data_IF_267819813881
#
_entry.id   IF_267819813881
#
_cell.length_a   1.000
_cell.length_b   1.000
_cell.length_c   1.000
_cell.angle_alpha   90.00
_cell.angle_beta   90.00
_cell.angle_gamma   90.00
#
_symmetry.space_group_name_H-M   'P 1'
#
loop_
_entity.id
_entity.type
_entity.pdbx_description
1 polymer ?
#
# COMPACT_ATOMS: atom_id res chain seq x y z
N UNK A 1 37.91 34.32 17.81
CA UNK A 1 39.40 33.55 17.58
C UNK A 1 39.22 32.36 16.19
N UNK A 2 39.25 32.37 15.16
CA UNK A 2 39.60 31.07 14.05
C UNK A 2 38.62 30.59 13.15
N UNK A 3 37.92 30.98 12.23
CA UNK A 3 38.17 30.26 10.76
C UNK A 3 37.08 29.58 10.36
N UNK A 4 36.39 29.64 9.26
CA UNK A 4 36.96 30.19 8.00
C UNK A 4 35.69 30.36 7.26
N UNK A 5 35.74 31.40 6.66
CA UNK A 5 34.76 32.86 5.38
C UNK A 5 35.15 31.15 4.49
N UNK A 6 34.67 30.14 4.30
CA UNK A 6 34.54 29.08 3.15
C UNK A 6 33.99 29.80 2.33
N UNK A 7 33.73 30.46 1.49
CA UNK A 7 33.37 31.49 -0.11
C UNK A 7 32.65 29.94 -0.26
N UNK A 8 31.26 29.87 0.15
CA UNK A 8 30.43 28.50 -0.02
C UNK A 8 30.13 28.85 -1.99
N UNK A 9 30.90 28.38 -2.63
CA UNK A 9 30.56 28.78 -4.18
C UNK A 9 28.92 27.82 -4.42
N UNK A 10 28.01 28.67 -4.81
CA UNK A 10 26.94 27.92 -5.66
C UNK A 10 25.76 28.38 -4.57
N UNK A 11 24.42 28.83 -5.44
CA UNK A 11 23.37 28.38 -4.79
C UNK A 11 22.89 27.10 -3.46
N UNK A 12 21.96 27.74 -2.48
CA UNK A 12 21.68 26.49 -1.62
C UNK A 12 20.99 25.26 -1.90
N UNK A 13 20.46 25.31 -3.17
CA UNK A 13 20.31 24.24 -3.97
C UNK A 13 21.76 23.41 -4.20
N UNK A 14 22.83 24.50 -4.63
CA UNK A 14 23.59 23.33 -5.57
C UNK A 14 24.40 22.79 -4.23
N UNK A 15 24.54 23.25 -3.20
CA UNK A 15 25.06 22.92 -2.21
C UNK A 15 24.43 21.49 -1.44
N UNK A 16 22.84 21.84 -1.26
CA UNK A 16 21.73 20.78 -1.04
C UNK A 16 22.40 19.65 -2.03
N UNK A 17 21.99 19.52 -3.39
CA UNK A 17 22.59 18.71 -4.34
C UNK A 17 23.85 18.11 -3.84
N UNK A 18 25.09 18.64 -3.52
CA UNK A 18 26.45 18.17 -3.16
C UNK A 18 26.14 17.30 -1.57
N UNK A 19 25.81 17.94 -0.99
CA UNK A 19 25.42 17.34 0.59
C UNK A 19 24.48 15.38 0.27
N UNK A 20 23.39 15.74 -0.99
CA UNK A 20 23.11 14.64 -0.88
C UNK A 20 23.48 13.67 -1.86
N UNK A 21 24.42 14.26 -2.57
CA UNK A 21 24.85 12.68 -3.48
C UNK A 21 26.19 12.32 -2.46
N UNK A 22 27.38 12.97 -1.74
CA UNK A 22 28.14 12.91 -0.43
C UNK A 22 27.49 12.25 0.47
N UNK A 23 26.45 12.20 0.79
CA UNK A 23 25.64 11.57 1.97
C UNK A 23 24.59 10.66 1.79
N UNK A 24 24.28 9.91 1.53
CA UNK A 24 22.88 8.99 1.03
C UNK A 24 22.54 8.98 2.04
N UNK A 25 22.34 9.47 3.28
CA UNK A 25 21.41 9.21 4.41
C UNK A 25 21.31 10.90 4.78
N UNK A 26 21.28 11.71 4.12
CA UNK A 26 20.81 13.32 3.99
C UNK A 26 19.51 13.55 3.83
N UNK A 27 19.12 13.34 2.51
CA UNK A 27 17.72 13.38 2.24
C UNK A 27 16.75 12.87 3.47
N UNK A 28 16.67 12.03 4.02
CA UNK A 28 16.21 11.00 5.12
C UNK A 28 16.36 12.18 5.73
N UNK A 29 17.76 12.35 6.58
CA UNK A 29 17.82 13.28 7.78
C UNK A 29 16.74 14.96 7.30
N UNK A 30 17.04 15.19 6.26
CA UNK A 30 17.04 16.71 6.01
C UNK A 30 15.02 16.49 6.06
N UNK A 31 14.24 15.33 5.17
CA UNK A 31 12.96 15.03 5.36
C UNK A 31 12.16 14.96 6.69
N UNK A 32 13.18 14.30 7.59
CA UNK A 32 12.50 14.14 8.62
C UNK A 32 12.49 15.48 9.61
N UNK A 33 13.82 16.37 9.14
CA UNK A 33 13.66 17.24 10.16
C UNK A 33 12.69 18.52 9.27
N UNK A 34 12.62 18.20 8.30
CA UNK A 34 11.31 19.28 7.60
C UNK A 34 9.77 18.98 7.76
N UNK A 35 9.51 17.82 8.34
CA UNK A 35 8.52 16.54 9.06
C UNK A 35 8.26 17.17 10.40
N UNK A 36 9.43 17.63 11.35
CA UNK A 36 9.19 18.29 12.27
C UNK A 36 8.90 19.82 12.63
N UNK A 37 9.15 20.47 11.74
CA UNK A 37 9.01 21.46 11.30
C UNK A 37 7.66 21.91 10.69
N UNK A 38 6.94 21.24 10.19
CA UNK A 38 5.81 21.20 9.62
C UNK A 38 4.56 20.92 10.78
N UNK A 39 5.02 19.80 11.69
CA UNK A 39 4.02 19.17 12.62
C UNK A 39 3.78 20.44 13.89
N UNK A 40 5.05 21.51 14.00
CA UNK A 40 4.99 22.10 15.40
C UNK A 40 5.18 23.37 14.53
N UNK A 41 5.20 23.87 13.66
CA UNK A 41 5.26 25.19 12.88
C UNK A 41 6.97 25.98 13.49
N UNK A 42 7.79 26.19 12.55
CA UNK A 42 8.59 27.44 13.31
C UNK A 42 8.97 27.87 14.42
N UNK A 43 9.74 27.09 15.20
CA UNK A 43 9.86 27.22 16.52
C UNK A 43 10.77 28.48 16.81
N UNK A 44 10.78 29.26 17.94
CA UNK A 44 11.45 30.08 18.76
C UNK A 44 12.78 29.72 18.73
N UNK A 45 13.22 28.72 19.67
CA UNK A 45 14.50 27.86 19.28
C UNK A 45 15.12 27.70 18.47
N UNK A 46 14.49 27.09 17.53
CA UNK A 46 14.87 26.28 16.30
C UNK A 46 13.86 25.66 15.53
N UNK A 47 14.12 25.20 14.58
CA UNK A 47 13.43 24.60 13.23
C UNK A 47 13.42 22.94 13.71
N UNK A 48 14.70 22.48 13.93
CA UNK A 48 14.51 21.07 15.05
C UNK A 48 15.57 21.09 16.34
N UNK A 49 15.29 19.90 17.02
CA UNK A 49 16.74 19.21 17.68
C UNK A 49 16.59 17.72 17.53
N UNK A 50 18.13 17.49 17.97
CA UNK A 50 18.79 16.46 18.30
C UNK A 50 17.86 14.89 18.83
N UNK A 51 17.35 15.29 19.88
CA UNK A 51 16.42 14.61 20.46
C UNK A 51 15.36 14.03 19.34
N UNK A 52 13.97 15.10 19.49
CA UNK A 52 13.59 14.56 18.28
C UNK A 52 13.68 14.06 17.08
N UNK A 53 14.55 14.86 16.17
CA UNK A 53 15.24 13.90 15.57
C UNK A 53 15.43 12.43 15.48
N UNK A 54 16.29 12.41 15.87
CA UNK A 54 16.45 10.94 16.50
C UNK A 54 15.19 10.18 16.76
N UNK A 55 14.57 10.46 17.75
CA UNK A 55 13.37 9.54 18.02
C UNK A 55 12.21 9.26 16.83
N UNK A 56 12.38 10.32 15.78
CA UNK A 56 11.50 10.22 14.89
C UNK A 56 11.76 9.54 13.50
N UNK A 57 13.38 9.00 13.59
CA UNK A 57 13.99 8.63 12.70
C UNK A 57 13.80 7.37 13.31
N UNK A 58 13.91 6.94 14.47
CA UNK A 58 13.74 5.75 14.74
C UNK A 58 12.04 4.83 14.67
N UNK A 59 11.25 5.41 15.32
CA UNK A 59 9.86 5.70 14.73
C UNK A 59 9.82 4.81 13.26
N UNK A 60 10.37 5.89 12.47
CA UNK A 60 10.38 5.20 10.68
C UNK A 60 11.23 4.12 10.78
N UNK A 61 12.20 3.61 11.49
CA UNK A 61 12.58 2.38 10.88
C UNK A 61 14.51 2.82 10.68
N UNK A 62 14.46 3.94 10.97
CA UNK A 62 16.12 4.18 10.51
C UNK A 62 17.27 4.52 12.09
N UNK A 63 17.76 2.99 11.95
CA UNK A 63 18.74 2.74 12.93
C UNK A 63 20.20 3.06 12.70
N UNK A 64 20.30 4.75 12.40
CA UNK A 64 21.68 5.19 12.15
C UNK A 64 22.24 6.45 12.98
N UNK A 65 23.24 6.95 13.24
CA UNK A 65 23.74 7.62 14.07
C UNK A 65 23.74 9.39 12.91
N UNK A 66 22.54 10.18 12.96
CA UNK A 66 22.99 11.70 11.95
C UNK A 66 23.75 12.81 12.45
N UNK A 67 24.66 12.56 13.51
CA UNK A 67 25.73 13.48 14.60
C UNK A 67 26.51 13.43 12.92
N UNK A 68 27.18 12.93 12.08
CA UNK A 68 28.30 13.52 11.81
C UNK A 68 27.45 14.06 10.65
N UNK A 69 26.22 13.89 9.69
CA UNK A 69 25.61 13.88 8.49
C UNK A 69 25.15 15.85 9.10
N UNK A 70 24.22 15.80 10.27
CA UNK A 70 24.06 17.22 10.57
C UNK A 70 25.83 18.26 10.65
N UNK A 71 26.62 17.76 11.40
CA UNK A 71 27.89 18.64 11.25
C UNK A 71 28.27 19.08 9.96
N UNK A 72 28.35 18.24 8.89
CA UNK A 72 28.57 18.34 7.58
C UNK A 72 27.54 19.52 7.08
N UNK A 73 25.96 19.39 6.91
CA UNK A 73 25.34 19.71 6.94
C UNK A 73 25.30 21.37 7.13
N UNK A 74 25.65 21.05 8.02
CA UNK A 74 25.90 22.50 8.63
C UNK A 74 27.43 23.33 8.21
N UNK A 75 28.71 22.76 8.55
CA UNK A 75 29.97 23.37 8.20
C UNK A 75 30.18 23.74 6.56
N UNK A 76 29.84 22.53 6.34
CA UNK A 76 30.32 22.28 5.14
C UNK A 76 29.56 22.62 3.56
N UNK A 77 28.01 22.18 4.32
CA UNK A 77 27.34 23.03 2.76
C UNK A 77 26.77 24.00 3.67
N UNK A 78 26.53 24.13 4.61
CA UNK A 78 25.38 25.45 4.83
C UNK A 78 23.91 25.63 4.57
N UNK A 79 23.57 24.40 4.96
CA UNK A 79 22.11 23.63 4.89
C UNK A 79 21.08 24.70 5.91
N UNK A 80 21.83 23.86 6.73
CA UNK A 80 21.76 24.28 8.34
C UNK A 80 22.18 24.89 9.31
N UNK A 81 21.81 25.68 10.27
CA UNK A 81 22.80 26.34 11.37
C UNK A 81 22.23 26.04 12.64
N UNK A 82 23.28 26.45 13.57
CA UNK A 82 23.02 26.03 15.02
C UNK A 82 22.12 27.30 15.53
N UNK A 83 20.88 27.22 16.08
CA UNK A 83 20.04 28.54 16.54
C UNK A 83 20.11 28.79 18.15
N UNK A 84 20.18 27.32 18.24
CA UNK A 84 20.36 27.47 20.17
C UNK A 84 21.15 26.23 20.52
N UNK A 85 22.52 26.57 21.46
CA UNK A 85 23.26 24.87 22.25
C UNK A 85 23.16 25.19 23.46
N UNK A 86 22.85 24.40 24.50
CA UNK A 86 23.05 24.22 25.54
C UNK A 86 24.09 23.08 25.94
N UNK A 87 24.39 22.66 27.20
CA UNK A 87 25.07 21.12 27.64
C UNK A 87 24.06 20.19 26.95
N UNK A 88 22.85 20.26 27.04
CA UNK A 88 21.95 18.96 26.97
C UNK A 88 21.26 19.41 25.96
N UNK A 89 21.11 20.51 24.79
CA UNK A 89 20.22 20.26 24.23
C UNK A 89 20.99 21.18 22.97
N UNK A 90 20.86 20.87 21.26
CA UNK A 90 21.53 21.36 20.63
C UNK A 90 20.32 21.61 19.25
N UNK A 91 19.99 22.83 18.97
CA UNK A 91 18.90 23.14 17.81
C UNK A 91 19.38 23.46 16.85
N UNK A 92 18.62 23.27 15.88
CA UNK A 92 19.35 23.51 14.16
C UNK A 92 17.70 24.76 13.44
N UNK A 93 18.38 25.68 12.67
CA UNK A 93 17.48 25.98 11.64
C UNK A 93 18.25 25.78 10.61
N UNK A 94 16.72 25.70 9.63
CA UNK A 94 17.46 25.89 8.33
C UNK A 94 18.02 26.96 7.61
N UNK A 95 18.90 27.33 7.05
CA UNK A 95 19.03 28.69 6.57
C UNK A 95 18.17 29.05 5.25
N UNK A 96 17.64 28.47 4.59
CA UNK A 96 16.04 28.51 3.63
C UNK A 96 15.51 27.14 3.74
N UNK A 97 14.60 27.58 4.17
CA UNK A 97 13.50 26.27 4.85
C UNK A 97 12.81 26.11 3.02
N UNK A 98 12.51 27.03 2.77
CA UNK A 98 11.70 26.79 1.27
C UNK A 98 12.48 26.19 0.29
N UNK A 99 13.60 26.93 0.19
CA UNK A 99 14.81 26.36 -0.86
C UNK A 99 15.54 24.28 -0.78
N UNK A 100 14.89 24.27 0.23
CA UNK A 100 15.39 22.94 0.84
C UNK A 100 13.97 22.19 0.72
N UNK A 101 13.22 22.43 0.96
CA UNK A 101 11.84 21.62 0.78
C UNK A 101 11.79 21.36 -0.80
N UNK A 102 11.69 22.34 -1.39
CA UNK A 102 11.71 22.65 -2.91
C UNK A 102 12.78 21.28 -3.29
N UNK A 103 13.75 21.88 -3.21
CA UNK A 103 15.25 21.08 -3.86
C UNK A 103 14.91 19.16 -3.22
N UNK A 104 14.09 19.18 -1.69
CA UNK A 104 14.24 17.47 -1.62
C UNK A 104 12.85 17.35 -2.34
N UNK A 105 11.95 18.30 -2.62
CA UNK A 105 10.60 17.33 -3.66
C UNK A 105 10.95 17.81 -5.34
N UNK A 106 12.12 18.39 -5.87
CA UNK A 106 12.68 18.19 -6.87
C UNK A 106 13.51 17.24 -7.13
N UNK A 107 14.08 16.61 -6.02
CA UNK A 107 14.63 15.12 -5.98
C UNK A 107 14.09 14.24 -6.87
N UNK A 108 13.64 14.08 -7.71
CA UNK A 108 12.65 13.40 -8.64
C UNK A 108 12.42 11.88 -7.96
N UNK A 109 11.48 11.88 -7.61
CA UNK A 109 10.79 11.02 -7.07
C UNK A 109 10.71 9.85 -8.14
N UNK A 110 11.38 8.64 -8.24
CA UNK A 110 11.11 7.77 -9.32
C UNK A 110 9.72 8.16 -10.16
N UNK A 111 9.78 8.39 -11.25
CA UNK A 111 7.95 8.56 -11.92
C UNK A 111 7.81 7.38 -11.95
N UNK A 112 8.60 6.00 -11.92
CA UNK A 112 7.49 4.30 -11.49
C UNK A 112 7.19 5.00 -10.13
N UNK A 113 7.56 4.98 -9.18
CA UNK A 113 7.37 5.38 -7.47
C UNK A 113 5.81 6.27 -7.45
N UNK A 114 5.78 7.59 -8.33
CA UNK A 114 5.37 8.67 -8.30
C UNK A 114 3.67 7.64 -9.36
N UNK A 115 3.76 7.03 -9.94
CA UNK A 115 3.02 6.41 -11.17
C UNK A 115 2.26 4.79 -10.28
N UNK A 116 2.95 4.48 -9.28
CA UNK A 116 2.33 3.37 -8.52
C UNK A 116 1.58 3.93 -7.33
N UNK A 117 2.25 4.88 -6.79
CA UNK A 117 1.08 5.79 -5.98
C UNK A 117 0.00 6.30 -6.54
N UNK A 118 -0.14 6.70 -7.31
CA UNK A 118 -1.15 7.71 -8.08
C UNK A 118 -2.35 6.44 -8.66
N UNK A 119 -1.73 5.22 -9.32
CA UNK A 119 -2.43 3.79 -9.42
C UNK A 119 -2.84 3.14 -8.19
N UNK A 120 -2.14 3.14 -7.08
CA UNK A 120 -2.90 2.56 -6.04
C UNK A 120 -3.97 3.62 -5.17
N UNK A 121 -3.82 4.58 -5.55
CA UNK A 121 -5.54 5.44 -4.90
C UNK A 121 -6.04 5.68 -6.04
N UNK A 122 -5.84 5.55 -7.34
CA UNK A 122 -7.40 5.89 -7.90
C UNK A 122 -7.55 4.21 -8.03
N UNK A 123 -7.38 3.24 -7.48
CA UNK A 123 -7.75 1.70 -7.52
C UNK A 123 -8.60 1.91 -6.19
N UNK A 124 -8.55 2.91 -5.48
CA UNK A 124 -9.52 2.63 -4.05
C UNK A 124 -9.69 1.63 -3.40
N UNK A 125 -7.97 0.98 -2.62
CA UNK A 125 -7.76 -0.22 -2.29
C UNK A 125 -8.52 -0.19 -0.24
N UNK A 126 -8.71 0.73 0.00
CA UNK A 126 -9.05 0.59 1.18
C UNK A 126 -10.81 -0.17 1.06
N UNK A 127 -11.40 0.55 -0.33
CA UNK A 127 -12.97 0.10 -0.57
C UNK A 127 -12.96 -1.14 -1.21
N UNK A 128 -11.98 -1.54 -1.88
CA UNK A 128 -12.00 -3.24 -1.89
C UNK A 128 -11.16 -3.92 -1.23
N UNK A 129 -10.78 -3.80 0.31
CA UNK A 129 -10.10 -4.31 0.99
C UNK A 129 -11.53 -4.55 1.63
N UNK A 130 -12.16 -3.54 2.26
CA UNK A 130 -13.14 -3.52 2.95
C UNK A 130 -14.32 -4.51 2.38
N UNK A 131 -14.90 -4.28 1.11
CA UNK A 131 -15.81 -4.82 0.47
C UNK A 131 -15.53 -6.39 0.47
N UNK A 132 -14.15 -6.68 0.42
CA UNK A 132 -13.55 -7.87 0.21
C UNK A 132 -13.66 -9.21 1.60
N UNK A 133 -13.42 -8.38 2.86
CA UNK A 133 -13.48 -8.53 4.24
C UNK A 133 -15.15 -8.51 4.71
N UNK A 134 -16.02 -7.79 4.59
CA UNK A 134 -17.84 -7.86 4.27
C UNK A 134 -17.72 -9.81 3.98
N UNK A 135 -17.52 -9.67 2.51
CA UNK A 135 -17.94 -10.72 1.75
C UNK A 135 -16.95 -12.11 2.24
N UNK A 136 -15.89 -11.94 3.09
CA UNK A 136 -15.05 -13.07 3.28
C UNK A 136 -16.09 -13.54 4.94
N UNK A 137 -16.49 -12.51 5.74
CA UNK A 137 -16.91 -12.33 7.11
C UNK A 137 -18.74 -13.19 6.42
N UNK A 138 -19.69 -12.58 5.64
CA UNK A 138 -20.68 -13.21 5.59
C UNK A 138 -21.03 -14.24 4.65
N UNK A 139 -19.90 -14.56 3.64
CA UNK A 139 -19.79 -14.90 2.29
C UNK A 139 -20.84 -14.82 1.40
N UNK A 140 -20.15 -15.25 0.09
CA UNK A 140 -21.81 -14.73 -0.88
C UNK A 140 -22.76 -15.59 -0.76
N UNK A 141 -24.22 -14.39 -0.36
CA UNK A 141 -25.64 -15.34 -0.29
C UNK A 141 -26.00 -14.69 -1.48
N UNK A 142 -25.70 -14.49 -2.47
CA UNK A 142 -26.62 -13.04 -3.58
C UNK A 142 -26.12 -13.56 -4.60
N UNK A 143 -26.73 -12.99 -6.09
CA UNK A 143 -26.37 -13.48 -6.99
C UNK A 143 -25.60 -11.91 -7.68
N UNK A 144 -25.93 -10.77 -6.84
CA UNK A 144 -25.16 -9.17 -6.67
C UNK A 144 -23.98 -9.49 -5.74
N UNK A 145 -23.84 -10.30 -4.87
CA UNK A 145 -22.79 -10.64 -4.65
C UNK A 145 -21.67 -11.25 -5.68
N UNK A 146 -22.10 -12.22 -5.93
CA UNK A 146 -20.99 -13.21 -7.05
C UNK A 146 -20.95 -12.47 -8.44
N UNK A 147 -22.05 -10.94 -8.76
CA UNK A 147 -21.43 -10.58 -10.01
C UNK A 147 -20.14 -9.34 -9.36
N UNK A 148 -20.67 -9.10 -7.99
CA UNK A 148 -19.43 -7.99 -7.76
C UNK A 148 -18.29 -8.32 -7.51
N UNK A 149 -18.39 -9.84 -6.95
CA UNK A 149 -17.07 -10.89 -6.66
C UNK A 149 -15.91 -11.00 -8.27
N UNK A 150 -16.86 -11.26 -8.92
CA UNK A 150 -16.85 -11.51 -10.35
C UNK A 150 -15.96 -10.17 -10.64
N UNK A 151 -16.75 -9.26 -11.21
CA UNK A 151 -16.26 -7.85 -11.72
C UNK A 151 -15.09 -7.58 -10.67
N UNK A 152 -14.87 -7.59 -9.62
CA UNK A 152 -13.39 -7.49 -8.74
C UNK A 152 -12.55 -8.29 -9.34
N UNK A 153 -12.63 -9.78 -9.42
CA UNK A 153 -11.85 -10.60 -10.11
C UNK A 153 -11.39 -10.39 -10.77
N UNK A 154 -12.23 -10.14 -12.26
CA UNK A 154 -11.44 -9.95 -13.82
C UNK A 154 -11.13 -8.37 -13.56
N UNK A 155 -11.98 -7.41 -12.90
CA UNK A 155 -11.16 -5.83 -13.58
C UNK A 155 -10.29 -5.38 -12.59
N UNK A 156 -10.19 -5.61 -11.23
CA UNK A 156 -9.94 -4.67 -10.42
C UNK A 156 -8.54 -5.69 -9.71
N UNK A 157 -8.36 -6.67 -9.34
CA UNK A 157 -7.35 -7.58 -9.23
C UNK A 157 -6.27 -7.77 -10.14
N UNK A 158 -6.73 -7.96 -11.47
CA UNK A 158 -5.60 -7.77 -12.60
C UNK A 158 -4.44 -6.95 -12.24
N UNK A 159 -5.12 -4.96 -12.32
CA UNK A 159 -4.83 -4.01 -12.31
C UNK A 159 -3.93 -3.93 -10.92
N UNK A 160 -4.17 -4.64 -9.69
CA UNK A 160 -3.72 -4.77 -8.32
C UNK A 160 -2.57 -5.50 -8.91
N UNK A 161 -2.26 -6.68 -9.12
CA UNK A 161 -1.62 -7.90 -9.35
C UNK A 161 -0.50 -7.00 -10.37
N UNK A 162 -0.88 -5.79 -11.08
CA UNK A 162 0.10 -5.03 -11.87
C UNK A 162 0.57 -3.85 -10.97
N UNK A 163 0.42 -3.61 -10.49
CA UNK A 163 0.59 -2.43 -9.31
C UNK A 163 1.50 -2.98 -8.45
N UNK A 164 1.41 -4.28 -8.13
CA UNK A 164 1.84 -5.48 -6.72
C UNK A 164 3.15 -5.23 -7.24
N UNK A 165 3.71 -5.99 -8.53
CA UNK A 165 4.74 -6.66 -9.34
C UNK A 165 5.73 -5.25 -8.96
N UNK A 166 4.72 -4.39 -9.93
CA UNK A 166 6.25 -2.79 -9.53
C UNK A 166 6.69 -2.31 -8.23
N UNK A 167 5.35 -2.18 -7.36
CA UNK A 167 5.65 -1.50 -5.99
C UNK A 167 6.52 -2.33 -4.69
N UNK A 168 6.87 -4.14 -5.23
CA UNK A 168 7.63 -4.57 -4.77
C UNK A 168 8.89 -4.77 -4.87
N UNK A 169 9.61 -3.39 -5.88
CA UNK A 169 10.70 -3.06 -6.22
C UNK A 169 11.44 -1.81 -5.75
N UNK A 170 10.30 -1.24 -5.14
CA UNK A 170 10.61 -0.28 -4.28
C UNK A 170 10.59 -0.11 -3.04
N UNK A 171 11.42 0.33 -1.92
CA UNK A 171 11.11 0.37 -0.74
C UNK A 171 9.83 1.36 0.13
N UNK A 172 10.04 2.62 -1.10
CA UNK A 172 9.04 4.22 -0.92
C UNK A 172 7.47 3.23 -1.17
N UNK A 173 7.29 2.30 -1.27
CA UNK A 173 6.09 1.73 -1.99
C UNK A 173 5.77 0.35 -1.18
N UNK A 174 6.00 0.01 -0.12
CA UNK A 174 5.93 -1.22 0.82
C UNK A 174 4.74 -1.53 1.09
N UNK A 175 4.03 -0.16 1.64
CA UNK A 175 2.93 -0.27 2.53
C UNK A 175 1.80 -0.53 1.08
N UNK A 176 2.05 0.25 0.36
CA UNK A 176 1.41 -0.19 -1.06
C UNK A 176 1.23 -1.59 -1.28
N UNK A 177 2.61 -2.36 -1.26
CA UNK A 177 2.51 -3.72 -1.74
C UNK A 177 2.06 -4.73 -0.56
N UNK A 178 2.37 -4.22 0.55
CA UNK A 178 1.57 -5.13 1.63
C UNK A 178 0.08 -4.56 1.39
N UNK A 179 -0.53 -3.76 1.35
CA UNK A 179 -1.60 -3.66 0.74
C UNK A 179 -2.42 -4.10 0.37
N UNK A 180 -1.84 -4.38 -1.03
CA UNK A 180 -2.47 -5.12 -2.60
C UNK A 180 -2.03 -6.54 -2.29
N UNK A 181 -1.10 -7.03 -1.46
CA UNK A 181 -1.02 -8.27 -1.10
C UNK A 181 -1.76 -9.18 -0.63
N UNK A 182 -2.38 -8.52 0.83
CA UNK A 182 -3.30 -8.83 1.34
C UNK A 182 -4.72 -8.85 0.89
N UNK A 183 -4.92 -7.37 -0.06
CA UNK A 183 -6.72 -7.51 -1.01
C UNK A 183 -6.31 -8.98 -1.71
N UNK A 184 -5.34 -9.87 -2.34
CA UNK A 184 -4.77 -10.56 -3.38
C UNK A 184 -5.14 -11.75 -2.38
N UNK A 185 -4.93 -12.03 -1.17
CA UNK A 185 -5.14 -13.11 -0.28
C UNK A 185 -6.58 -13.21 -0.01
N UNK A 186 -6.95 -11.76 0.94
CA UNK A 186 -8.78 -12.17 0.76
C UNK A 186 -9.26 -12.49 -0.27
N UNK A 187 -9.12 -12.09 -1.36
CA UNK A 187 -9.89 -12.74 -2.55
C UNK A 187 -9.55 -13.80 -2.85
N UNK A 188 -8.63 -14.85 -2.86
CA UNK A 188 -7.95 -16.12 -3.04
C UNK A 188 -9.07 -17.11 -1.80
N UNK A 189 -9.23 -16.40 -0.71
CA UNK A 189 -9.92 -17.12 0.53
C UNK A 189 -11.57 -17.02 0.43
N UNK A 190 -11.97 -15.98 -0.32
CA UNK A 190 -12.72 -16.09 -0.54
C UNK A 190 -13.52 -16.99 -1.77
N UNK A 191 -12.65 -16.81 -3.20
CA UNK A 191 -12.85 -18.10 -4.08
C UNK A 191 -12.61 -19.66 -4.23
N UNK A 192 -11.59 -19.73 -2.41
CA UNK A 192 -12.04 -21.38 -2.04
C UNK A 192 -13.08 -21.84 -0.97
N UNK A 193 -13.51 -20.81 -0.99
CA UNK A 193 -14.70 -20.88 0.39
C UNK A 193 -16.00 -20.90 -0.82
N UNK A 194 -16.02 -19.93 -1.34
CA UNK A 194 -16.90 -20.08 -2.50
C UNK A 194 -17.31 -21.48 -3.41
N UNK A 195 -15.83 -21.93 -3.83
CA UNK A 195 -16.04 -23.49 -4.59
C UNK A 195 -15.92 -24.60 -3.52
N UNK A 196 -15.51 -24.54 -2.56
CA UNK A 196 -16.27 -25.50 -1.62
C UNK A 196 -17.27 -25.51 -1.00
N UNK A 197 -18.48 -24.70 -1.36
CA UNK A 197 -19.47 -24.49 -0.94
C UNK A 197 -20.49 -25.34 -2.07
N UNK A 198 -19.92 -24.75 -3.43
CA UNK A 198 -20.65 -25.65 -4.71
C UNK A 198 -20.24 -26.93 -4.72
N UNK A 199 -19.06 -27.69 -4.17
CA UNK A 199 -19.23 -29.17 -4.29
C UNK A 199 -19.41 -29.72 -3.04
N UNK A 200 -19.80 -29.13 -1.85
CA UNK A 200 -20.99 -30.13 -0.81
C UNK A 200 -22.00 -29.98 -1.35
N UNK A 201 -22.54 -28.97 -1.77
CA UNK A 201 -24.49 -28.98 -2.95
C UNK A 201 -24.16 -30.45 -4.18
N UNK A 202 -23.96 -31.00 -3.71
CA UNK A 202 -23.99 -32.19 -4.52
C UNK A 202 -25.41 -32.49 -4.39
N UNK A 203 -26.30 -32.63 -5.30
CA UNK A 203 -27.82 -33.24 -5.37
C UNK A 203 -28.39 -34.19 -4.88
N UNK A 204 -28.97 -33.97 -4.18
CA UNK A 204 -30.42 -34.95 -3.24
C UNK A 204 -30.43 -35.83 -4.56
N UNK A 205 -29.78 -37.10 -4.99
CA UNK A 205 -30.46 -38.01 -5.47
C UNK A 205 -31.75 -37.94 -4.58
N UNK A 206 -32.89 -38.30 -5.83
CA UNK A 206 -34.35 -38.26 -5.97
C UNK A 206 -34.09 -39.69 -5.95
N UNK A 207 -33.92 -40.45 -4.89
CA UNK A 207 -34.52 -42.35 -4.85
C UNK A 207 -35.77 -42.16 -5.87
N UNK A 208 -35.73 -42.78 -7.46
CA UNK A 208 -36.67 -43.42 -7.72
C UNK A 208 -37.96 -43.74 -7.33
N UNK A 209 -38.90 -43.22 -6.77
CA UNK A 209 -39.92 -43.87 -6.39
C UNK A 209 -40.36 -45.25 -7.63
N UNK A 210 -40.09 -46.23 -7.61
CA UNK A 210 -40.66 -47.30 -8.26
C UNK A 210 -41.85 -47.64 -7.36
N UNK A 211 -42.90 -46.79 -7.87
CA UNK A 211 -44.00 -47.77 -7.69
C UNK A 211 -44.51 -48.24 -8.47
N UNK A 212 -44.17 -49.70 -7.86
CA UNK A 212 -45.04 -51.03 -8.24
C UNK A 212 -46.55 -50.59 -8.59
N UNK A 213 -46.78 -50.43 -9.40
CA UNK A 213 -48.20 -50.49 -9.88
C UNK A 213 -48.51 -51.95 -10.61
N UNK A 214 -49.03 -52.40 -9.52
CA UNK A 214 -50.31 -53.70 -9.44
C UNK A 214 -50.94 -53.15 -10.58
N UNK A 215 -50.65 -53.85 -12.30
CA UNK A 215 -52.07 -54.18 -12.98
C UNK A 215 -51.87 -55.46 -13.54
N UNK A 216 -53.67 -56.04 -12.69
CA UNK A 216 -54.81 -56.99 -13.31
C UNK A 216 -54.41 -57.11 -14.32
N UNK A 217 -54.01 -58.63 -14.10
CA UNK A 217 -54.66 -59.14 -15.62
C UNK A 217 -55.66 -59.32 -15.92
N UNK A 218 -56.66 -58.66 -16.89
CA UNK A 218 -57.48 -58.35 -17.61
C UNK A 218 -57.64 -59.48 -18.65
N UNK A 219 -59.12 -60.23 -18.20
CA UNK A 219 -58.95 -61.90 -18.71
C UNK A 219 -59.33 -61.37 -20.24
N UNK A 220 -58.80 -61.93 -21.04
CA UNK A 220 -59.19 -62.34 -22.16
C UNK A 220 -60.36 -63.14 -22.54
N UNK A 221 -61.30 -63.05 -22.94
CA UNK A 221 -62.34 -63.36 -22.94
C UNK A 221 -63.05 -62.66 -24.70
N UNK A 222 -63.25 -63.69 -25.86
CA UNK A 222 -63.74 -63.75 -26.95
C UNK A 222 -64.72 -62.77 -27.33
N UNK A 223 -64.36 -62.03 -28.35
CA UNK A 223 -65.16 -61.59 -29.09
C UNK A 223 -64.88 -61.74 -30.96
N UNK A 224 -65.50 -62.72 -31.49
CA UNK A 224 -65.33 -62.59 -32.80
C UNK A 224 -65.58 -61.46 -33.72
N UNK A 225 -64.77 -61.52 -35.02
CA UNK A 225 -65.35 -60.64 -36.02
C UNK A 225 -64.73 -61.33 -37.60
N UNK A 226 -65.34 -60.75 -38.69
CA UNK A 226 -65.90 -61.74 -39.90
C UNK A 226 -65.13 -61.71 -40.94
N UNK A 227 -65.47 -62.81 -41.47
CA UNK A 227 -64.85 -63.43 -43.10
C UNK A 227 -64.67 -62.09 -43.55
N UNK A 228 -63.53 -62.75 -44.81
CA UNK A 228 -63.04 -62.26 -46.07
C UNK A 228 -62.06 -63.18 -46.83
N UNK A 229 -62.73 -63.59 -47.77
CA UNK A 229 -62.40 -64.96 -48.57
C UNK A 229 -61.83 -65.99 -48.28
#
# INVERSE_FOLDING_TARGET
MFSRYRILIGGIKDRLTEALLKYEKASIILRVALSIVEERGRGQVGDFDYKTLTSKLLELGYDFEPKMILRALERDFGIIETSYKSSNQHWWRFIDLESVRDALDQGEEDPEIVLIRTQATSLGLEDIERKLQLLLQRGIRSDVDRAMFKRLAFEDLPLLLDVYKRSVQYEETKDISTRIKKILTLASRIARISNAKVNNSGFPEKEGERKDNHVDSVRLLHGKDPVGD
#
